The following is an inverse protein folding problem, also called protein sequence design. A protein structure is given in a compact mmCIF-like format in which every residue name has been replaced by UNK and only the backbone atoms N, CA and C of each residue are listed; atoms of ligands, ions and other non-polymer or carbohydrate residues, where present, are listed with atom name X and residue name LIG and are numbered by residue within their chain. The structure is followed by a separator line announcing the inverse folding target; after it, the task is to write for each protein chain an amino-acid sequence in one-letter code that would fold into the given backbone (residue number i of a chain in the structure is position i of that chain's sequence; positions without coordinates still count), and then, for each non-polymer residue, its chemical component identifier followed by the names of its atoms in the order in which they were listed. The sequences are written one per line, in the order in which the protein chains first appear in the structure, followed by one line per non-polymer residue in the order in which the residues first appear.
data_IF_588394529863
#
_entry.id   IF_588394529863
#
_cell.length_a   1.000
_cell.length_b   1.000
_cell.length_c   1.000
_cell.angle_alpha   90.00
_cell.angle_beta   90.00
_cell.angle_gamma   90.00
#
_symmetry.space_group_name_H-M   'P 1'
#
loop_
_entity.id
_entity.type
_entity.pdbx_description
1 polymer ?
#
# COMPACT_ATOMS: atom_id res chain seq x y z
N UNK A 1 60.77 -4.02 -86.39
CA UNK A 1 61.50 -5.30 -85.38
C UNK A 1 61.92 -4.73 -84.35
N UNK A 2 60.83 -5.16 -83.05
CA UNK A 2 61.14 -4.94 -82.02
C UNK A 2 60.37 -5.61 -81.05
N UNK A 3 60.80 -6.71 -80.23
CA UNK A 3 60.01 -7.50 -79.50
C UNK A 3 59.68 -7.27 -78.13
N UNK A 4 58.58 -7.03 -77.89
CA UNK A 4 58.04 -6.42 -76.48
C UNK A 4 57.27 -7.73 -75.69
N UNK A 5 58.20 -8.39 -74.90
CA UNK A 5 57.75 -9.49 -73.79
C UNK A 5 56.62 -9.02 -72.98
N UNK A 6 55.52 -9.47 -72.53
CA UNK A 6 54.34 -8.97 -71.21
C UNK A 6 54.91 -10.03 -70.10
N UNK A 7 55.30 -9.21 -68.95
CA UNK A 7 55.27 -9.84 -67.96
C UNK A 7 53.91 -9.67 -67.19
N UNK A 8 53.22 -11.01 -67.47
CA UNK A 8 51.57 -10.90 -66.21
C UNK A 8 52.74 -11.43 -64.86
N UNK A 9 52.08 -10.56 -64.09
CA UNK A 9 52.60 -10.53 -62.50
C UNK A 9 50.97 -11.35 -61.84
N UNK A 10 51.40 -12.66 -61.62
CA UNK A 10 49.89 -13.31 -60.77
C UNK A 10 49.84 -12.93 -59.47
N UNK A 11 49.09 -11.91 -58.99
CA UNK A 11 48.94 -11.91 -57.81
C UNK A 11 48.30 -12.68 -56.81
N UNK A 12 48.62 -13.40 -56.18
CA UNK A 12 47.90 -14.43 -55.15
C UNK A 12 47.37 -13.74 -53.78
N UNK A 13 46.18 -13.43 -53.90
CA UNK A 13 45.37 -13.23 -52.24
C UNK A 13 44.94 -13.90 -51.96
N UNK A 14 45.68 -13.97 -50.52
CA UNK A 14 45.59 -15.00 -49.38
C UNK A 14 44.20 -14.01 -48.84
N UNK A 15 43.21 -15.49 -48.37
CA UNK A 15 41.59 -14.84 -47.89
C UNK A 15 42.08 -15.30 -46.25
N UNK A 16 42.45 -14.48 -45.39
CA UNK A 16 42.45 -15.38 -44.12
C UNK A 16 41.28 -14.92 -43.48
N UNK A 17 40.36 -15.93 -43.58
CA UNK A 17 38.91 -16.80 -42.89
C UNK A 17 39.68 -16.50 -41.16
N UNK A 18 39.33 -15.20 -41.10
CA UNK A 18 38.95 -15.23 -39.26
C UNK A 18 37.58 -15.72 -38.73
N UNK A 19 37.80 -17.35 -38.35
CA UNK A 19 36.61 -17.29 -38.25
C UNK A 19 36.35 -17.07 -36.67
N UNK A 20 35.55 -16.28 -36.17
CA UNK A 20 35.13 -15.53 -35.04
C UNK A 20 34.18 -16.90 -34.39
N UNK A 21 35.51 -17.43 -33.39
CA UNK A 21 34.39 -18.08 -32.38
C UNK A 21 33.63 -17.55 -31.39
N UNK A 22 32.46 -17.58 -31.68
CA UNK A 22 31.13 -16.61 -30.65
C UNK A 22 31.15 -17.70 -29.92
N UNK A 23 31.42 -18.35 -28.28
CA UNK A 23 31.56 -18.69 -27.36
C UNK A 23 30.35 -18.48 -27.16
N UNK A 24 29.16 -19.04 -26.51
CA UNK A 24 28.09 -19.09 -26.01
C UNK A 24 28.25 -18.65 -24.70
N UNK A 25 27.77 -17.16 -24.15
CA UNK A 25 28.07 -16.86 -23.02
C UNK A 25 26.60 -17.39 -22.29
N UNK A 26 27.27 -19.03 -21.57
CA UNK A 26 25.78 -19.09 -20.29
C UNK A 26 25.81 -18.27 -19.57
N UNK A 27 24.44 -18.07 -19.94
CA UNK A 27 24.09 -17.21 -18.65
C UNK A 27 23.11 -18.10 -18.15
N UNK A 28 23.73 -18.09 -16.87
CA UNK A 28 23.32 -18.87 -16.02
C UNK A 28 21.78 -18.14 -15.45
N UNK A 29 20.61 -19.02 -15.78
CA UNK A 29 19.17 -18.68 -15.81
C UNK A 29 19.41 -18.57 -14.24
N UNK A 30 18.37 -17.19 -14.03
CA UNK A 30 18.28 -16.47 -12.59
C UNK A 30 18.23 -17.61 -11.89
N UNK A 31 18.21 -17.68 -10.81
CA UNK A 31 17.78 -18.49 -9.48
C UNK A 31 16.36 -18.17 -9.14
N UNK A 32 15.38 -19.05 -9.19
CA UNK A 32 14.59 -19.21 -8.74
C UNK A 32 13.96 -18.56 -7.26
N UNK A 33 13.44 -17.58 -7.40
CA UNK A 33 12.61 -17.42 -6.01
C UNK A 33 11.18 -17.74 -5.14
N UNK A 34 11.68 -17.60 -4.26
CA UNK A 34 10.17 -18.21 -3.25
C UNK A 34 10.50 -17.16 -2.22
N UNK A 35 9.08 -17.35 -1.65
CA UNK A 35 8.77 -16.76 -0.50
C UNK A 35 8.53 -17.33 0.78
N UNK A 36 8.59 -17.16 1.84
CA UNK A 36 8.52 -18.35 2.71
C UNK A 36 7.21 -17.76 3.99
N UNK A 37 6.23 -19.22 4.06
CA UNK A 37 5.14 -18.71 4.06
C UNK A 37 4.99 -19.45 5.65
N UNK A 38 6.48 -20.21 6.29
CA UNK A 38 6.47 -20.56 7.71
C UNK A 38 7.60 -20.30 8.14
N UNK A 39 8.02 -19.87 9.83
CA UNK A 39 9.32 -19.70 10.35
C UNK A 39 9.84 -20.85 9.75
N UNK A 40 11.40 -20.96 9.38
CA UNK A 40 12.32 -21.55 9.61
C UNK A 40 13.76 -21.37 10.08
N UNK A 41 14.72 -21.91 10.35
CA UNK A 41 16.35 -21.85 10.11
C UNK A 41 16.72 -22.21 8.79
N UNK A 42 17.92 -21.44 8.82
CA UNK A 42 18.53 -21.95 7.73
C UNK A 42 20.30 -22.73 8.36
N UNK A 43 20.59 -23.96 7.92
CA UNK A 43 21.12 -24.71 8.41
C UNK A 43 22.42 -24.80 7.53
N UNK A 44 23.89 -25.26 8.05
CA UNK A 44 24.82 -25.11 7.26
C UNK A 44 25.05 -26.58 6.57
N UNK A 45 24.71 -27.75 6.96
CA UNK A 45 24.34 -28.52 5.67
C UNK A 45 23.13 -29.09 5.62
N UNK A 46 22.36 -29.92 5.04
CA UNK A 46 21.14 -30.01 4.88
C UNK A 46 20.62 -31.78 6.43
N UNK A 47 20.71 -31.04 7.53
CA UNK A 47 20.51 -32.10 8.91
C UNK A 47 19.58 -30.63 9.62
N UNK A 48 19.01 -31.30 10.00
CA UNK A 48 18.22 -30.13 11.22
C UNK A 48 18.95 -30.07 12.89
N UNK A 49 19.75 -31.42 13.14
CA UNK A 49 20.67 -31.34 13.77
C UNK A 49 21.80 -30.46 13.73
N UNK A 50 22.24 -29.80 12.50
CA UNK A 50 23.51 -28.97 12.23
C UNK A 50 23.58 -27.46 12.87
N UNK A 51 24.20 -27.10 12.89
CA UNK A 51 24.60 -25.36 13.09
C UNK A 51 23.60 -24.56 12.23
N UNK A 52 22.57 -24.14 13.42
CA UNK A 52 21.95 -22.94 12.47
C UNK A 52 22.81 -21.90 12.38
N UNK A 53 22.51 -20.92 11.50
CA UNK A 53 22.92 -19.70 11.09
C UNK A 53 22.09 -18.87 10.66
N UNK A 54 21.05 -18.91 10.66
CA UNK A 54 19.93 -17.45 10.53
C UNK A 54 18.50 -18.31 10.91
N UNK A 55 17.65 -16.91 11.24
CA UNK A 55 16.15 -17.11 11.09
C UNK A 55 15.93 -17.12 9.85
N UNK A 56 14.76 -17.53 9.36
CA UNK A 56 13.95 -17.02 7.68
C UNK A 56 12.59 -16.74 8.59
N UNK A 57 11.91 -15.60 8.38
CA UNK A 57 10.57 -15.23 8.86
C UNK A 57 9.65 -15.61 8.04
N UNK A 58 8.32 -15.14 7.59
CA UNK A 58 7.09 -15.24 7.41
C UNK A 58 7.27 -13.94 6.55
N UNK A 59 7.31 -14.13 5.29
CA UNK A 59 7.24 -13.13 3.84
C UNK A 59 8.78 -12.78 3.30
N UNK A 60 9.80 -13.72 3.78
CA UNK A 60 11.04 -13.53 3.42
C UNK A 60 11.29 -14.17 2.05
N UNK A 61 11.69 -13.15 1.21
CA UNK A 61 12.37 -13.94 0.13
C UNK A 61 13.95 -15.00 0.29
N UNK A 62 13.44 -15.63 -0.52
CA UNK A 62 15.14 -16.21 -0.70
C UNK A 62 14.49 -17.11 -2.08
N UNK A 63 16.14 -17.17 -2.80
CA UNK A 63 17.13 -17.54 -4.05
C UNK A 63 17.31 -18.73 -4.04
N UNK A 64 16.45 -20.15 -4.62
CA UNK A 64 17.09 -21.29 -4.78
C UNK A 64 17.73 -21.30 -5.38
N UNK A 65 19.28 -22.41 -5.17
CA UNK A 65 20.67 -22.50 -5.53
C UNK A 65 20.38 -23.68 -6.18
N UNK A 66 19.87 -24.74 -5.25
CA UNK A 66 19.94 -26.18 -5.14
C UNK A 66 18.75 -26.98 -4.69
N UNK A 67 18.28 -28.02 -5.24
CA UNK A 67 17.37 -29.41 -4.43
C UNK A 67 18.14 -30.58 -4.31
N UNK A 68 18.15 -30.62 -3.07
CA UNK A 68 18.36 -32.26 -2.39
C UNK A 68 17.74 -32.56 -1.30
N UNK A 69 17.03 -33.72 -2.23
CA UNK A 69 15.25 -34.34 -1.31
C UNK A 69 14.37 -33.76 -1.08
N UNK A 70 14.65 -33.62 0.96
CA UNK A 70 13.65 -32.53 1.06
C UNK A 70 14.33 -31.13 1.73
N UNK A 71 15.66 -31.14 0.91
CA UNK A 71 16.42 -29.84 1.28
C UNK A 71 16.40 -28.80 0.43
N UNK A 72 16.55 -27.38 -0.18
CA UNK A 72 16.93 -26.16 -0.50
C UNK A 72 17.89 -25.99 0.01
N UNK A 73 19.15 -25.47 -0.71
CA UNK A 73 19.75 -24.58 -0.75
C UNK A 73 19.64 -23.09 -1.10
N UNK A 74 19.93 -22.40 -0.09
CA UNK A 74 18.96 -21.03 -0.49
C UNK A 74 20.10 -19.98 -0.64
N UNK A 75 20.02 -18.82 -0.64
CA UNK A 75 20.62 -17.62 -0.34
C UNK A 75 19.31 -16.67 0.16
N UNK A 76 18.97 -15.72 1.21
CA UNK A 76 18.41 -14.96 1.58
C UNK A 76 18.47 -13.69 0.38
N UNK A 77 17.56 -13.02 -0.70
CA UNK A 77 17.50 -12.03 -1.21
C UNK A 77 17.78 -10.97 0.06
N UNK A 78 17.24 -10.37 0.84
CA UNK A 78 17.32 -9.28 1.74
C UNK A 78 18.39 -9.57 2.50
N UNK A 79 19.68 -10.61 2.35
CA UNK A 79 20.56 -10.59 2.86
C UNK A 79 21.83 -11.53 2.75
N UNK A 80 22.50 -11.59 3.08
CA UNK A 80 23.88 -12.67 2.43
C UNK A 80 24.02 -13.90 3.16
N UNK A 81 23.03 -14.37 3.71
CA UNK A 81 23.10 -15.85 4.37
C UNK A 81 22.74 -16.75 3.53
N UNK A 82 23.88 -17.92 3.46
CA UNK A 82 23.51 -18.91 2.20
C UNK A 82 23.07 -20.12 3.20
N UNK A 83 22.52 -21.00 2.82
CA UNK A 83 23.00 -22.22 3.49
C UNK A 83 21.65 -23.16 2.83
N UNK A 84 21.02 -24.45 4.04
CA UNK A 84 19.54 -25.41 3.46
C UNK A 84 18.58 -24.84 4.67
N UNK A 85 17.64 -24.88 4.03
CA UNK A 85 16.26 -24.85 4.49
C UNK A 85 15.20 -26.34 3.85
N UNK A 86 14.88 -26.84 4.83
CA UNK A 86 13.79 -27.80 4.75
C UNK A 86 12.88 -27.29 3.74
N UNK A 87 12.39 -28.21 2.45
CA UNK A 87 11.40 -27.22 1.53
C UNK A 87 10.02 -27.61 1.97
N UNK A 88 9.61 -27.20 3.09
CA UNK A 88 8.41 -26.73 3.51
C UNK A 88 8.18 -25.36 3.82
N UNK A 89 6.82 -25.14 3.35
CA UNK A 89 6.12 -23.51 3.62
C UNK A 89 7.00 -22.76 2.64
N UNK A 90 7.81 -23.27 1.67
CA UNK A 90 8.55 -22.49 0.41
C UNK A 90 7.26 -22.19 -0.50
N UNK A 91 6.74 -21.41 -0.96
CA UNK A 91 5.82 -20.81 -1.83
C UNK A 91 6.63 -20.33 -3.40
N UNK A 92 6.54 -21.06 -4.54
CA UNK A 92 7.10 -20.39 -5.38
C UNK A 92 5.69 -19.65 -6.65
N UNK A 93 6.68 -18.76 -7.59
CA UNK A 93 5.58 -18.34 -8.51
C UNK A 93 4.94 -19.27 -9.51
N UNK A 94 5.03 -20.50 -9.22
CA UNK A 94 4.67 -21.67 -10.03
C UNK A 94 3.87 -22.36 -9.27
N UNK A 95 3.73 -22.23 -7.47
CA UNK A 95 3.46 -23.29 -6.88
C UNK A 95 1.85 -23.43 -7.04
N UNK A 96 1.09 -24.28 -7.03
CA UNK A 96 -0.77 -24.50 -7.67
C UNK A 96 -0.83 -23.76 -6.67
N UNK A 97 -2.19 -22.86 -6.18
CA UNK A 97 -2.64 -21.55 -5.39
C UNK A 97 -1.92 -20.86 -4.54
N UNK A 98 -0.43 -20.99 -4.90
CA UNK A 98 0.34 -20.09 -4.35
C UNK A 98 -0.20 -18.60 -3.66
N UNK A 99 -0.85 -18.28 -4.65
CA UNK A 99 -1.51 -16.57 -4.06
C UNK A 99 -2.25 -17.15 -2.88
N UNK A 100 -3.12 -17.75 -2.74
CA UNK A 100 -3.93 -18.30 -2.07
C UNK A 100 -3.08 -18.62 -0.60
N UNK A 101 -2.75 -19.29 -0.79
CA UNK A 101 -1.19 -19.94 0.49
C UNK A 101 -0.84 -19.27 0.84
N UNK A 102 -0.47 -17.09 0.09
CA UNK A 102 0.45 -16.72 0.84
C UNK A 102 -0.37 -15.62 1.17
N UNK A 103 -1.40 -15.38 0.97
CA UNK A 103 -2.26 -14.50 1.58
C UNK A 103 -3.09 -15.11 2.26
N UNK A 104 -3.44 -16.29 2.83
CA UNK A 104 -3.98 -16.94 4.06
C UNK A 104 -2.88 -16.67 5.46
N UNK A 105 -1.46 -16.88 5.03
CA UNK A 105 -0.25 -16.68 6.06
C UNK A 105 -0.43 -15.52 5.95
N UNK A 106 -0.68 -14.64 5.20
CA UNK A 106 -0.66 -12.84 5.41
C UNK A 106 -1.97 -12.53 6.59
N UNK A 107 -3.23 -13.25 6.41
CA UNK A 107 -4.30 -12.78 6.99
C UNK A 107 -4.10 -13.56 8.65
N UNK A 108 -3.77 -14.67 8.60
CA UNK A 108 -3.23 -15.42 9.93
C UNK A 108 -2.13 -14.83 10.60
N UNK A 109 -1.47 -14.08 10.18
CA UNK A 109 -0.05 -13.18 11.03
C UNK A 109 -1.11 -11.58 11.07
N UNK A 110 -1.89 -11.07 10.83
CA UNK A 110 -2.81 -9.91 10.62
C UNK A 110 -3.28 -10.14 11.44
N UNK A 111 -4.47 -11.38 11.90
CA UNK A 111 -4.63 -11.82 13.12
C UNK A 111 -4.23 -11.90 14.39
N UNK A 112 -2.86 -12.70 14.30
CA UNK A 112 -2.51 -13.05 15.63
C UNK A 112 -1.89 -11.53 15.68
N UNK A 113 -1.26 -10.08 15.29
CA UNK A 113 -0.69 -9.33 15.49
C UNK A 113 -2.06 -8.28 16.40
N UNK A 114 -3.27 -8.58 15.98
CA UNK A 114 -4.33 -8.12 17.22
C UNK A 114 -4.95 -8.51 18.09
N UNK A 115 -4.13 -10.17 18.55
CA UNK A 115 -4.24 -10.36 19.76
C UNK A 115 -3.36 -9.89 20.38
N UNK A 116 -3.98 -9.62 21.96
CA UNK A 116 -3.57 -8.88 23.32
C UNK A 116 -2.20 -9.55 23.73
N UNK A 117 -1.54 -10.87 23.35
CA UNK A 117 -0.19 -11.85 23.75
C UNK A 117 -0.06 -12.40 22.12
N UNK A 118 -0.31 -11.84 21.20
CA UNK A 118 0.13 -12.17 20.09
C UNK A 118 1.56 -12.06 19.67
N UNK A 119 1.97 -12.91 18.20
CA UNK A 119 3.83 -12.95 18.26
C UNK A 119 4.06 -11.56 17.73
N UNK A 120 5.39 -11.13 18.44
CA UNK A 120 5.87 -10.12 18.37
C UNK A 120 6.19 -9.52 17.03
N UNK A 121 5.72 -8.94 15.81
CA UNK A 121 5.97 -8.51 14.45
C UNK A 121 5.27 -9.07 13.71
N UNK A 122 4.30 -9.54 14.08
CA UNK A 122 3.29 -10.41 12.89
C UNK A 122 2.49 -9.06 12.63
N UNK A 123 2.47 -8.34 12.55
CA UNK A 123 1.97 -6.96 12.26
C UNK A 123 3.25 -7.07 10.66
N UNK A 124 4.02 -6.90 10.89
CA UNK A 124 5.78 -7.19 9.70
C UNK A 124 5.67 -7.88 8.86
N UNK A 125 4.99 -9.04 9.33
CA UNK A 125 4.93 -10.93 8.92
C UNK A 125 3.85 -10.03 8.11
N UNK A 126 2.38 -9.92 8.42
CA UNK A 126 1.30 -9.61 7.18
C UNK A 126 1.72 -8.96 6.20
N UNK A 127 2.00 -7.59 6.27
CA UNK A 127 2.76 -6.85 5.94
C UNK A 127 3.82 -7.16 4.65
N UNK A 128 4.48 -8.07 5.14
CA UNK A 128 5.42 -8.67 3.50
C UNK A 128 4.75 -9.70 2.88
N UNK A 129 4.05 -10.65 4.24
CA UNK A 129 3.12 -11.90 3.00
C UNK A 129 2.14 -11.09 2.29
N UNK A 130 1.20 -10.12 2.39
CA UNK A 130 0.58 -9.70 1.73
C UNK A 130 1.18 -8.81 0.64
N UNK A 131 2.15 -8.29 0.59
CA UNK A 131 2.64 -7.19 -0.60
C UNK A 131 3.64 -8.39 -1.64
N UNK A 132 3.89 -9.91 -1.23
CA UNK A 132 4.54 -11.07 -2.02
C UNK A 132 3.11 -11.39 -2.77
N UNK A 133 1.84 -11.45 -2.41
CA UNK A 133 0.80 -11.66 -3.13
C UNK A 133 1.05 -11.14 -4.51
N UNK A 134 1.14 -9.77 -4.49
CA UNK A 134 1.31 -8.89 -5.90
C UNK A 134 2.17 -9.17 -6.59
N UNK A 135 3.46 -9.33 -5.34
CA UNK A 135 4.21 -9.42 -6.28
C UNK A 135 5.00 -10.49 -7.40
N UNK A 136 4.50 -12.12 -6.85
CA UNK A 136 4.72 -12.89 -6.82
C UNK A 136 3.29 -13.50 -8.18
N UNK A 137 2.26 -13.19 -7.58
CA UNK A 137 1.00 -13.52 -8.27
C UNK A 137 0.35 -12.05 -9.07
N UNK A 138 0.46 -11.64 -9.66
CA UNK A 138 0.16 -9.60 -9.95
C UNK A 138 -1.11 -10.12 -10.91
N UNK A 139 -1.43 -11.20 -11.54
CA UNK A 139 -2.51 -11.51 -12.20
C UNK A 139 -4.12 -12.46 -11.23
N UNK A 140 -3.68 -12.45 -9.97
CA UNK A 140 -4.61 -13.08 -8.68
C UNK A 140 -5.91 -11.85 -8.71
N UNK A 141 -7.00 -12.43 -8.56
CA UNK A 141 -7.84 -12.00 -7.83
C UNK A 141 -7.29 -10.58 -6.45
N UNK A 142 -6.48 -11.47 -5.91
CA UNK A 142 -6.10 -11.17 -4.32
C UNK A 142 -4.92 -10.53 -4.66
N UNK A 143 -4.46 -9.97 -5.73
CA UNK A 143 -3.46 -9.10 -5.97
C UNK A 143 -4.08 -7.65 -5.84
N UNK A 144 -4.40 -7.11 -5.82
CA UNK A 144 -5.02 -5.66 -5.06
C UNK A 144 -5.46 -5.63 -4.19
N UNK A 145 -6.31 -6.52 -3.63
CA UNK A 145 -6.02 -6.68 -2.47
C UNK A 145 -4.64 -6.85 -1.10
N UNK A 146 -3.93 -7.59 -1.57
CA UNK A 146 -2.90 -7.95 -0.72
C UNK A 146 -1.95 -6.46 -1.16
N UNK A 147 -1.77 -6.18 -2.08
CA UNK A 147 -1.05 -4.50 -2.04
C UNK A 147 -1.87 -3.49 -1.06
N UNK A 148 -3.04 -3.18 -1.17
CA UNK A 148 -3.58 -2.67 -0.16
C UNK A 148 -3.47 -2.86 1.27
N UNK A 149 -3.55 -4.22 1.80
CA UNK A 149 -3.89 -4.28 3.07
C UNK A 149 -2.16 -4.12 3.77
N UNK A 150 -1.07 -4.16 2.04
CA UNK A 150 0.48 -4.44 2.69
C UNK A 150 0.44 -2.82 3.02
N UNK A 151 -0.49 -1.95 2.06
CA UNK A 151 0.00 -0.72 2.45
C UNK A 151 -0.59 -0.16 3.40
N UNK A 152 -2.15 -0.50 4.33
CA UNK A 152 -2.84 0.06 5.48
C UNK A 152 -1.64 -0.58 6.11
N UNK A 153 -1.65 -1.57 6.55
CA UNK A 153 -0.49 -2.27 7.94
C UNK A 153 0.40 -1.13 7.98
N UNK A 154 1.27 -0.37 6.72
CA UNK A 154 2.69 0.44 6.70
C UNK A 154 1.81 1.53 6.98
N UNK A 155 1.23 1.99 6.73
CA UNK A 155 0.69 3.62 6.87
C UNK A 155 -0.21 3.13 8.75
N UNK A 156 -0.59 2.66 9.10
CA UNK A 156 -0.79 2.47 10.25
C UNK A 156 -0.06 2.31 11.55
N UNK A 157 1.45 1.73 11.00
CA UNK A 157 2.51 1.48 11.50
C UNK A 157 3.41 2.65 11.71
N UNK A 158 3.29 3.63 10.44
CA UNK A 158 3.97 5.20 10.38
C UNK A 158 3.12 6.13 10.69
N UNK A 159 2.05 6.18 11.07
CA UNK A 159 0.99 6.95 12.14
C UNK A 159 0.99 6.98 13.36
N UNK A 160 1.24 5.71 13.96
CA UNK A 160 1.96 5.49 15.21
C UNK A 160 3.02 6.34 15.75
N UNK A 161 3.93 5.85 14.60
CA UNK A 161 5.39 6.86 14.76
C UNK A 161 5.47 8.60 14.58
N UNK A 162 5.27 8.69 13.76
CA UNK A 162 4.26 10.40 13.40
C UNK A 162 3.52 10.83 14.65
N UNK A 163 2.79 10.02 14.85
CA UNK A 163 2.29 10.89 15.94
C UNK A 163 2.74 11.21 17.58
N UNK A 164 4.03 10.43 17.54
CA UNK A 164 4.92 10.72 18.60
C UNK A 164 5.54 11.99 18.15
N UNK A 165 5.45 12.59 17.41
CA UNK A 165 6.78 13.51 17.33
C UNK A 165 5.69 14.64 17.80
N UNK A 166 6.64 15.76 17.98
CA UNK A 166 6.05 17.01 18.29
C UNK A 166 5.22 17.61 17.40
N UNK A 167 5.42 17.96 16.08
CA UNK A 167 5.30 18.52 14.91
C UNK A 167 3.96 17.78 14.70
N UNK A 168 3.40 16.54 15.12
CA UNK A 168 1.90 16.09 15.07
C UNK A 168 0.85 16.78 16.16
N UNK A 169 1.11 17.76 16.71
CA UNK A 169 0.19 18.76 17.59
C UNK A 169 0.43 19.93 16.79
N UNK A 170 0.78 20.02 15.44
CA UNK A 170 0.85 21.57 14.47
C UNK A 170 -0.52 21.14 13.83
N UNK A 171 -1.09 22.39 13.70
CA UNK A 171 -1.74 22.88 13.19
C UNK A 171 -2.35 22.59 11.80
N UNK A 172 -1.23 23.06 11.04
CA UNK A 172 -1.31 22.84 9.89
C UNK A 172 0.08 22.13 9.36
N UNK A 173 -0.84 21.59 8.62
CA UNK A 173 -0.30 20.08 7.65
C UNK A 173 1.14 20.54 7.72
N UNK A 174 1.82 21.09 6.82
CA UNK A 174 2.52 21.93 5.96
C UNK A 174 3.82 21.67 7.05
N UNK A 175 3.58 22.07 8.54
CA UNK A 175 4.57 21.77 9.58
C UNK A 175 4.61 20.09 10.22
N UNK A 176 3.70 19.78 9.74
CA UNK A 176 3.62 18.18 10.38
C UNK A 176 4.40 17.33 9.23
N UNK A 177 5.62 15.96 10.21
CA UNK A 177 5.57 14.52 9.51
C UNK A 177 4.45 14.28 8.65
N UNK A 178 4.71 14.10 8.04
CA UNK A 178 3.49 13.37 6.52
C UNK A 178 4.11 11.96 6.74
N UNK A 179 2.88 10.93 6.39
CA UNK A 179 2.60 9.62 6.51
C UNK A 179 3.34 9.47 4.67
N UNK A 180 4.61 8.21 4.61
CA UNK A 180 4.88 8.34 3.77
C UNK A 180 3.62 7.41 2.79
N UNK A 181 3.54 8.59 1.59
CA UNK A 181 2.35 7.99 0.38
C UNK A 181 2.47 6.97 -0.57
N UNK A 182 3.75 6.56 -0.52
CA UNK A 182 4.47 5.96 -1.70
C UNK A 182 3.80 4.10 -2.13
N UNK A 183 3.22 3.73 -1.01
CA UNK A 183 2.50 2.55 -1.25
C UNK A 183 1.02 2.28 -1.43
N UNK A 184 0.58 3.34 -0.92
CA UNK A 184 -0.87 4.24 -0.95
C UNK A 184 -0.83 4.91 -2.69
N UNK A 185 -0.15 5.15 -3.45
CA UNK A 185 -0.07 5.73 -4.79
C UNK A 185 0.28 4.43 -5.67
N UNK A 186 0.97 3.55 -5.24
CA UNK A 186 1.21 2.20 -6.02
C UNK A 186 -0.22 1.32 -6.01
N UNK A 187 -0.69 0.87 -5.13
CA UNK A 187 -2.26 0.36 -4.95
C UNK A 187 -3.24 1.41 -6.18
N UNK A 188 -3.10 2.51 -6.41
CA UNK A 188 -3.85 3.56 -7.06
C UNK A 188 -3.53 3.42 -8.99
N UNK A 189 -2.05 3.25 -9.10
CA UNK A 189 -1.23 3.12 -9.95
C UNK A 189 -1.59 1.63 -10.61
N UNK A 190 -1.55 0.63 -10.06
CA UNK A 190 -1.43 -0.42 -10.74
C UNK A 190 -3.10 -1.24 -10.19
N UNK A 191 -3.75 -0.88 -9.76
CA UNK A 191 -5.23 -1.74 -9.40
C UNK A 191 -6.12 -0.44 -9.40
N UNK A 192 -5.88 0.31 -10.70
CA UNK A 192 -6.93 1.66 -10.76
C UNK A 192 -8.23 1.25 -11.06
N UNK A 193 -9.42 2.00 -10.71
CA UNK A 193 -10.73 1.52 -11.05
C UNK A 193 -11.28 0.40 -9.80
N UNK A 194 -10.47 0.22 -9.34
CA UNK A 194 -10.88 -0.91 -8.41
C UNK A 194 -11.35 -0.18 -6.68
N UNK A 195 -11.99 -0.83 -5.57
CA UNK A 195 -12.10 -0.78 -4.48
C UNK A 195 -10.80 -0.71 -3.49
N UNK A 196 -9.52 -0.89 -3.49
CA UNK A 196 -8.86 -0.81 -3.10
C UNK A 196 -7.79 0.43 -3.65
N UNK A 197 -8.17 0.55 -4.93
CA UNK A 197 -7.53 2.26 -5.39
C UNK A 197 -8.39 3.49 -4.86
N UNK A 198 -9.38 2.81 -4.37
CA UNK A 198 -10.67 4.35 -3.93
C UNK A 198 -10.44 4.24 -2.15
N UNK A 199 -10.20 2.91 -1.77
CA UNK A 199 -9.71 2.81 -0.38
C UNK A 199 -8.25 3.63 0.16
N UNK A 200 -7.56 3.14 -0.94
CA UNK A 200 -6.19 4.07 -0.92
C UNK A 200 -6.11 5.55 -1.03
N UNK A 201 -7.07 5.68 -2.42
CA UNK A 201 -6.87 7.25 -2.36
C UNK A 201 -7.55 7.80 -1.11
N UNK A 202 -8.62 7.20 -0.03
CA UNK A 202 -9.54 7.72 1.01
C UNK A 202 -7.97 8.06 1.84
N UNK A 203 -7.37 6.88 2.04
CA UNK A 203 -5.38 7.32 2.96
C UNK A 203 -5.22 8.68 2.72
N UNK A 204 -4.74 9.03 1.23
CA UNK A 204 -4.41 10.57 1.04
C UNK A 204 -4.87 11.57 1.62
N UNK A 205 -6.17 11.85 1.90
CA UNK A 205 -6.83 12.52 2.69
C UNK A 205 -6.03 13.33 3.83
N UNK A 206 -5.19 11.81 4.87
CA UNK A 206 -5.31 12.45 6.38
C UNK A 206 -3.94 13.15 6.25
N UNK A 207 -3.03 13.29 5.20
CA UNK A 207 -1.90 13.87 4.68
C UNK A 207 -2.78 15.51 5.00
N UNK A 208 -3.51 15.79 4.60
CA UNK A 208 -4.39 16.87 3.68
C UNK A 208 -4.90 17.06 4.60
N UNK A 209 -5.69 16.98 5.51
CA UNK A 209 -6.68 17.72 6.78
C UNK A 209 -5.39 18.21 7.67
N UNK A 210 -6.53 19.13 7.99
CA UNK A 210 -5.70 20.11 9.65
C UNK A 210 -5.79 19.10 11.03
N UNK A 211 -5.14 19.58 11.84
CA UNK A 211 -5.16 19.23 13.09
C UNK A 211 -6.57 19.92 14.00
N UNK A 212 -6.20 20.10 15.01
CA UNK A 212 -7.78 21.05 15.72
C UNK A 212 -7.60 22.28 15.09
N UNK A 213 -9.20 23.04 14.77
CA UNK A 213 -9.44 24.04 13.86
C UNK A 213 -9.23 25.45 14.73
N UNK A 214 -9.39 25.02 15.96
CA UNK A 214 -9.58 26.27 17.14
C UNK A 214 -10.25 27.67 16.61
N UNK A 215 -11.59 26.90 15.90
CA UNK A 215 -12.03 28.30 15.48
C UNK A 215 -11.99 29.09 14.59
N UNK A 216 -10.64 28.42 13.59
CA UNK A 216 -10.29 29.09 12.27
C UNK A 216 -10.84 28.68 11.12
N UNK A 217 -12.27 29.12 9.97
CA UNK A 217 -12.78 29.22 9.20
C UNK A 217 -12.10 27.64 8.02
N UNK A 218 -10.66 28.52 7.57
CA UNK A 218 -9.94 27.99 6.67
C UNK A 218 -9.65 26.34 6.31
N UNK A 219 -9.65 25.70 7.43
CA UNK A 219 -9.28 24.76 7.43
C UNK A 219 -10.59 23.64 7.26
N UNK A 220 -11.86 23.76 7.81
CA UNK A 220 -13.12 23.01 7.74
C UNK A 220 -13.67 23.27 6.24
N UNK A 221 -13.50 24.40 5.89
CA UNK A 221 -13.78 24.98 4.61
C UNK A 221 -13.06 24.07 3.47
N UNK A 222 -11.42 23.93 3.63
CA UNK A 222 -10.63 22.82 2.66
C UNK A 222 -10.87 21.45 2.76
N UNK A 223 -11.08 21.32 4.16
CA UNK A 223 -11.42 20.00 3.83
C UNK A 223 -12.75 19.30 3.63
N UNK A 224 -14.03 20.26 3.98
CA UNK A 224 -15.35 19.79 3.16
C UNK A 224 -14.94 19.63 1.78
N UNK A 225 -14.22 20.26 1.00
CA UNK A 225 -14.16 20.60 -0.01
C UNK A 225 -13.27 19.26 -0.90
N UNK A 226 -12.50 18.77 0.43
CA UNK A 226 -11.37 17.31 -0.22
C UNK A 226 -12.34 16.29 -0.27
N UNK A 227 -12.77 16.07 0.86
CA UNK A 227 -14.02 15.05 0.81
C UNK A 227 -14.96 14.62 -0.16
N UNK A 228 -15.71 16.37 -0.52
CA UNK A 228 -16.60 16.38 -1.66
C UNK A 228 -15.67 15.76 -2.92
N UNK A 229 -14.50 16.25 -3.13
CA UNK A 229 -14.29 16.40 -4.44
C UNK A 229 -13.66 14.06 -4.61
N UNK A 230 -13.12 13.78 -3.04
CA UNK A 230 -13.02 12.45 -3.01
C UNK A 230 -14.24 12.03 -4.02
N UNK A 231 -15.91 12.14 -3.15
CA UNK A 231 -16.97 11.21 -3.43
C UNK A 231 -17.35 11.44 -5.20
N UNK A 232 -16.60 12.81 -5.79
CA UNK A 232 -17.16 12.79 -6.52
C UNK A 232 -16.10 12.17 -7.88
N UNK A 233 -15.11 11.55 -7.42
CA UNK A 233 -14.12 11.12 -7.99
C UNK A 233 -14.28 9.56 -7.81
N UNK A 234 -14.43 9.04 -7.07
CA UNK A 234 -14.82 7.78 -5.90
C UNK A 234 -16.36 7.59 -5.86
N UNK A 235 -17.02 7.45 -6.60
CA UNK A 235 -18.84 7.76 -6.29
C UNK A 235 -19.01 6.03 -5.76
N UNK A 236 -18.41 5.06 -5.99
CA UNK A 236 -18.68 3.32 -5.66
C UNK A 236 -17.66 3.18 -4.36
N UNK A 237 -17.12 4.05 -4.29
CA UNK A 237 -15.96 3.67 -2.96
C UNK A 237 -16.90 3.10 -1.70
N UNK A 238 -16.25 2.69 -1.28
CA UNK A 238 -16.71 1.59 0.27
C UNK A 238 -16.89 3.12 1.39
N UNK A 239 -16.20 4.02 0.79
CA UNK A 239 -15.75 5.16 2.18
C UNK A 239 -16.52 6.53 1.60
N UNK A 240 -17.50 6.11 0.15
CA UNK A 240 -18.24 7.71 -0.31
C UNK A 240 -18.83 8.00 0.46
N UNK A 241 -20.02 6.90 1.68
CA UNK A 241 -20.42 7.73 2.86
C UNK A 241 -20.15 8.24 3.80
N UNK A 242 -18.76 7.74 4.17
CA UNK A 242 -18.08 8.14 5.07
C UNK A 242 -17.57 9.85 4.90
N UNK A 243 -17.04 9.77 3.76
CA UNK A 243 -16.58 10.92 2.79
C UNK A 243 -18.03 12.25 2.89
N UNK A 244 -18.68 11.85 2.46
CA UNK A 244 -20.24 12.47 2.33
C UNK A 244 -20.43 13.35 3.93
N UNK A 245 -20.49 12.55 4.25
CA UNK A 245 -20.77 12.61 5.93
C UNK A 245 -19.76 13.48 6.55
N UNK A 246 -18.05 13.52 6.53
CA UNK A 246 -17.22 14.20 6.44
C UNK A 246 -17.36 15.45 6.13
N UNK A 247 -17.77 15.76 4.84
CA UNK A 247 -18.15 17.11 4.19
C UNK A 247 -19.32 18.15 4.77
N UNK A 248 -20.45 16.95 5.12
CA UNK A 248 -21.23 17.85 5.91
C UNK A 248 -20.93 18.29 6.94
N UNK A 249 -20.70 17.49 8.08
CA UNK A 249 -20.15 17.60 9.06
C UNK A 249 -19.69 19.03 9.52
N UNK A 250 -18.02 19.17 8.64
CA UNK A 250 -17.46 20.45 8.66
C UNK A 250 -18.48 21.74 7.89
N UNK A 251 -19.08 21.49 7.15
CA UNK A 251 -19.70 22.43 6.80
C UNK A 251 -21.10 22.56 8.55
N UNK A 252 -21.43 21.97 8.50
CA UNK A 252 -22.09 22.57 10.07
C UNK A 252 -21.26 23.26 11.04
N UNK A 253 -20.14 22.50 11.46
CA UNK A 253 -19.11 23.11 12.25
C UNK A 253 -18.84 24.75 11.68
N UNK A 254 -18.92 24.86 10.40
CA UNK A 254 -18.93 26.52 10.04
C UNK A 254 -19.81 27.22 10.23
N UNK A 255 -21.20 26.80 10.64
CA UNK A 255 -22.28 27.64 10.68
C UNK A 255 -22.09 28.38 11.86
N UNK A 256 -21.40 27.82 13.45
CA UNK A 256 -20.90 28.54 14.40
C UNK A 256 -20.04 29.15 14.57
N UNK A 257 -18.66 28.79 13.56
CA UNK A 257 -17.75 29.61 13.24
C UNK A 257 -18.17 31.21 12.52
N UNK A 258 -18.89 30.75 11.53
CA UNK A 258 -19.04 32.02 11.10
C UNK A 258 -19.66 33.08 11.98
N UNK A 259 -20.92 32.01 12.41
CA UNK A 259 -21.64 33.96 14.07
C UNK A 259 -20.91 34.20 14.44
N UNK A 260 -20.05 33.33 15.50
CA UNK A 260 -19.12 33.92 16.22
C UNK A 260 -18.01 34.90 15.69
N UNK A 261 -17.59 34.95 13.92
CA UNK A 261 -16.75 35.91 13.41
C UNK A 261 -17.86 37.45 12.74
N UNK A 262 -19.31 37.23 13.38
CA UNK A 262 -20.71 38.51 12.91
C UNK A 262 -21.25 37.93 11.29
N UNK A 263 -20.33 36.67 10.49
CA UNK A 263 -20.60 36.97 8.94
C UNK A 263 -21.98 35.97 8.73
N UNK A 264 -23.04 35.89 9.22
CA UNK A 264 -24.40 35.77 9.02
C UNK A 264 -24.65 35.40 7.62
N UNK A 265 -24.11 35.75 6.27
CA UNK A 265 -24.45 35.71 4.95
C UNK A 265 -23.22 34.59 4.82
N UNK A 266 -22.31 34.30 5.63
CA UNK A 266 -21.55 32.74 5.25
C UNK A 266 -21.90 31.46 6.29
N UNK A 267 -22.40 32.19 7.51
CA UNK A 267 -23.35 31.37 8.05
C UNK A 267 -24.49 30.39 7.53
N UNK A 268 -25.27 31.05 6.69
CA UNK A 268 -26.27 30.86 6.02
C UNK A 268 -25.93 29.78 5.00
N UNK A 269 -25.35 30.29 4.45
CA UNK A 269 -24.23 29.21 3.50
C UNK A 269 -23.80 28.21 3.60
N UNK A 270 -23.26 27.84 4.68
CA UNK A 270 -22.31 26.64 5.08
C UNK A 270 -23.65 25.72 5.90
N UNK A 271 -24.82 26.43 7.01
CA UNK A 271 -25.84 25.91 6.56
C UNK A 271 -26.48 25.13 5.83
N UNK A 272 -26.73 25.75 4.79
CA UNK A 272 -27.34 25.31 3.48
C UNK A 272 -26.95 23.73 2.69
N UNK A 273 -25.74 24.38 2.72
CA UNK A 273 -24.58 23.43 2.26
C UNK A 273 -24.73 22.08 2.82
N UNK A 274 -24.33 22.45 4.48
CA UNK A 274 -24.71 21.28 5.43
C UNK A 274 -25.48 20.28 5.24
N UNK A 275 -26.97 20.60 5.18
CA UNK A 275 -28.42 20.31 5.41
C UNK A 275 -28.47 19.33 3.82
N UNK A 276 -27.94 20.03 2.81
CA UNK A 276 -27.64 19.65 1.73
C UNK A 276 -27.04 18.22 1.36
N UNK A 277 -26.04 18.02 1.98
CA UNK A 277 -24.74 17.15 1.66
C UNK A 277 -25.54 16.12 2.71
N UNK A 278 -26.17 16.35 4.14
CA UNK A 278 -26.53 15.46 4.88
C UNK A 278 -27.71 14.87 4.46
N UNK A 279 -28.31 15.38 4.11
CA UNK A 279 -29.61 14.82 3.39
C UNK A 279 -29.54 14.10 2.01
N UNK A 280 -28.06 14.24 1.48
CA UNK A 280 -27.52 13.45 0.39
C UNK A 280 -27.09 11.91 0.97
N UNK A 281 -26.15 12.27 2.22
CA UNK A 281 -26.13 11.16 2.66
C UNK A 281 -26.92 9.96 3.20
N UNK A 282 -28.41 11.06 3.50
CA UNK A 282 -29.49 9.95 4.70
C UNK A 282 -30.11 9.04 3.43
N UNK A 283 -30.48 9.98 2.15
CA UNK A 283 -31.14 9.79 1.25
C UNK A 283 -30.05 8.47 0.31
N UNK A 284 -28.85 8.49 -0.13
CA UNK A 284 -28.09 7.56 -0.70
C UNK A 284 -27.91 6.32 0.01
N UNK A 285 -27.58 6.39 1.24
CA UNK A 285 -26.39 5.58 2.10
C UNK A 285 -27.92 5.23 3.34
N UNK A 286 -28.54 5.39 3.53
CA UNK A 286 -30.23 4.63 4.59
C UNK A 286 -29.68 3.72 5.58
N UNK A 287 -28.74 2.79 4.75
CA UNK A 287 -28.59 1.43 5.87
C UNK A 287 -27.43 1.32 6.13
N UNK A 288 -26.19 2.46 6.31
CA UNK A 288 -24.84 2.81 6.99
C UNK A 288 -25.25 3.53 8.12
N UNK A 289 -24.31 3.33 8.78
CA UNK A 289 -24.18 4.10 10.09
C UNK A 289 -24.07 5.77 9.90
N UNK A 290 -23.52 6.02 8.39
CA UNK A 290 -23.32 7.26 8.32
C UNK A 290 -24.46 7.70 7.56
N UNK A 291 -25.65 6.83 7.28
CA UNK A 291 -26.90 7.74 7.11
C UNK A 291 -27.72 8.00 8.38
N UNK A 292 -27.47 7.14 8.98
CA UNK A 292 -28.02 7.31 10.45
C UNK A 292 -27.25 8.64 11.24
N UNK A 293 -25.96 8.71 11.23
CA UNK A 293 -25.01 9.62 11.39
C UNK A 293 -26.09 11.30 10.97
N UNK A 294 -26.03 10.70 9.28
CA UNK A 294 -26.58 12.35 8.82
C UNK A 294 -27.97 13.12 9.13
N UNK A 295 -28.88 11.89 9.70
CA UNK A 295 -29.92 12.06 10.06
C UNK A 295 -30.22 13.11 11.57
N UNK A 296 -29.07 12.61 12.08
CA UNK A 296 -28.66 13.15 13.63
C UNK A 296 -28.29 14.72 13.15
N UNK A 297 -27.04 14.62 11.97
CA UNK A 297 -26.47 15.91 11.67
C UNK A 297 -27.16 17.09 11.22
N UNK A 298 -28.49 16.67 10.76
CA UNK A 298 -29.58 17.41 9.96
C UNK A 298 -30.54 17.83 10.79
N UNK A 299 -30.80 17.32 12.00
CA UNK A 299 -32.04 17.65 13.31
C UNK A 299 -31.12 18.73 13.74
N UNK A 300 -29.41 18.45 14.33
CA UNK A 300 -29.06 19.74 15.00
C UNK A 300 -28.52 20.48 14.29
N UNK A 301 -28.66 20.83 12.80
CA UNK A 301 -28.27 21.91 12.00
C UNK A 301 -29.82 22.24 11.69
N UNK A 302 -31.21 22.32 12.17
CA UNK A 302 -31.68 22.65 11.41
C UNK A 302 -32.66 23.08 12.60
N UNK A 303 -32.22 22.44 14.02
CA UNK A 303 -32.67 22.91 15.57
C UNK A 303 -31.59 23.98 15.99
N UNK A 304 -30.80 25.02 14.81
CA UNK A 304 -29.35 25.94 15.70
C UNK A 304 -28.70 24.66 16.42
N UNK A 305 -28.43 23.56 16.83
CA UNK A 305 -27.71 23.43 18.01
C UNK A 305 -26.12 23.12 17.52
N UNK A 306 -25.01 23.52 17.57
CA UNK A 306 -23.81 23.82 17.18
C UNK A 306 -23.18 22.64 17.24
N UNK A 307 -22.41 21.93 16.58
CA UNK A 307 -22.16 20.93 15.89
C UNK A 307 -20.55 20.98 16.19
N UNK A 308 -19.75 21.95 16.77
CA UNK A 308 -18.74 22.44 17.08
C UNK A 308 -18.55 23.18 18.17
N UNK A 309 -17.46 23.12 18.92
CA UNK A 309 -17.22 23.52 20.28
C UNK A 309 -18.40 23.05 21.48
N UNK A 310 -18.88 22.18 21.32
CA UNK A 310 -20.09 21.99 22.27
C UNK A 310 -19.10 20.63 23.21
N UNK A 311 -18.36 21.18 23.95
CA UNK A 311 -18.43 19.76 24.90
C UNK A 311 -19.22 19.90 25.79
N UNK A 312 -20.22 19.08 25.44
CA UNK A 312 -21.12 18.00 26.32
C UNK A 312 -20.58 17.23 26.35
N UNK A 313 -19.59 17.16 27.54
CA UNK A 313 -18.69 15.66 28.39
C UNK A 313 -20.01 15.19 28.87
#
# INVERSE_FOLDING_TARGET
MHHQRSHHHRKFLIVVLLALCVAPTLHAAPAERAIMVRETYIYIIPDQTSTRMANLRLGQEVAILERSREWLHITQVDGNVTGWVVDKGVVRASTPEGDKIVFGAAADSEVEATRRYGRKGADKDALRLYRRVAEYFPQSPLAGEGLYRAADIRWQLEAIDVSTLPSAKERNPIFRQLIDEDWMREVIKKFPGTKWADLAAYHLIENKICGEWAGETKCPEKESEIYEKYVREHPQSPKAAEALYQAAWRQSALVQMYKDDGNAGRSSGARNKAVALARQVASQYPQTDWGARAQTLLYMVEQDIPTYGNTIQ
#
